data_IF_747090338042
#
_entry.id   IF_747090338042
#
_cell.length_a   1.000
_cell.length_b   1.000
_cell.length_c   1.000
_cell.angle_alpha   90.00
_cell.angle_beta   90.00
_cell.angle_gamma   90.00
#
_symmetry.space_group_name_H-M   'P 1'
#
loop_
_entity.id
_entity.type
_entity.pdbx_description
1 polymer ?
#
# COMPACT_ATOMS: atom_id res chain seq x y z
N UNK A 1 2.59 15.83 24.80
CA UNK A 1 2.51 14.99 23.42
C UNK A 1 1.59 14.22 23.15
N UNK A 2 0.95 15.17 22.65
CA UNK A 2 -0.35 15.07 21.92
C UNK A 2 -0.50 13.95 20.73
N UNK A 3 -0.89 12.60 20.79
CA UNK A 3 -0.71 12.05 19.83
C UNK A 3 -1.89 12.03 18.67
N UNK A 4 -1.97 12.52 18.28
CA UNK A 4 -2.68 13.26 17.21
C UNK A 4 -3.76 12.12 16.35
N UNK A 5 -4.42 11.34 16.74
CA UNK A 5 -4.77 9.96 16.39
C UNK A 5 -5.94 11.36 15.16
N UNK A 6 -5.99 11.04 13.71
CA UNK A 6 -6.67 11.40 12.87
C UNK A 6 -7.99 10.67 12.98
N UNK A 7 -8.80 10.64 13.21
CA UNK A 7 -10.10 10.54 13.23
C UNK A 7 -10.38 11.29 11.87
N UNK A 8 -10.84 9.87 10.63
CA UNK A 8 -11.33 10.26 9.82
C UNK A 8 -13.03 10.46 10.55
N UNK A 9 -13.65 11.79 10.32
CA UNK A 9 -14.72 11.83 10.18
C UNK A 9 -15.07 11.53 9.24
N UNK A 10 -16.08 10.40 8.88
CA UNK A 10 -16.49 10.62 8.16
C UNK A 10 -18.47 11.47 8.47
N UNK A 11 -18.17 12.57 7.59
CA UNK A 11 -19.41 13.48 7.61
C UNK A 11 -20.27 12.54 6.99
N UNK A 12 -21.43 11.70 7.68
CA UNK A 12 -22.27 11.19 6.92
C UNK A 12 -22.98 12.65 5.82
N UNK A 13 -22.80 12.40 4.80
CA UNK A 13 -23.14 13.34 3.83
C UNK A 13 -24.59 13.05 3.84
N UNK A 14 -25.29 13.35 4.77
CA UNK A 14 -26.71 13.93 4.83
C UNK A 14 -26.61 14.85 3.94
N UNK A 15 -27.37 15.39 2.76
CA UNK A 15 -27.58 16.56 1.83
C UNK A 15 -28.58 17.34 3.10
N UNK A 16 -28.05 19.10 2.79
CA UNK A 16 -28.81 19.83 3.39
C UNK A 16 -30.22 19.63 2.96
N UNK A 17 -30.85 19.81 3.40
CA UNK A 17 -32.34 19.81 3.98
C UNK A 17 -32.80 20.73 3.21
N UNK A 18 -33.32 20.34 1.75
CA UNK A 18 -34.45 20.66 0.53
C UNK A 18 -35.24 19.67 1.48
N UNK A 19 -36.62 19.60 2.06
CA UNK A 19 -37.27 19.11 2.07
C UNK A 19 -38.35 18.29 0.73
N UNK A 20 -37.56 17.66 0.20
CA UNK A 20 -37.73 16.75 -1.19
C UNK A 20 -37.65 15.38 -0.73
N UNK A 21 -38.97 14.63 -1.21
CA UNK A 21 -38.79 13.32 -1.77
C UNK A 21 -37.46 12.81 -2.34
N UNK A 22 -37.07 11.48 -1.96
CA UNK A 22 -35.93 10.90 -2.10
C UNK A 22 -36.27 9.13 -2.68
N UNK A 23 -35.26 8.79 -3.16
CA UNK A 23 -35.54 7.20 -3.20
C UNK A 23 -33.65 7.30 -3.66
N UNK A 24 -33.56 6.37 -2.56
CA UNK A 24 -31.65 6.11 -1.99
C UNK A 24 -30.74 5.20 -1.93
N UNK A 25 -29.68 4.53 -2.15
CA UNK A 25 -29.15 3.52 -1.64
C UNK A 25 -28.36 3.81 -0.08
N UNK A 26 -28.50 2.25 0.36
CA UNK A 26 -27.71 2.80 1.99
C UNK A 26 -27.04 1.97 2.01
N UNK A 27 -26.11 1.71 2.34
CA UNK A 27 -25.15 2.82 2.70
C UNK A 27 -24.97 3.42 0.89
N UNK A 28 -24.70 4.68 0.71
CA UNK A 28 -24.33 5.50 -0.34
C UNK A 28 -23.20 5.11 -1.26
N UNK A 29 -21.93 4.46 -0.05
CA UNK A 29 -20.61 4.41 -0.52
C UNK A 29 -20.17 2.89 0.06
N UNK A 30 -20.08 1.88 -1.12
CA UNK A 30 -19.30 0.56 -0.54
C UNK A 30 -18.09 0.59 -0.74
N UNK A 31 -17.07 1.11 -0.27
CA UNK A 31 -15.36 1.21 -0.51
C UNK A 31 -14.60 0.01 0.50
N UNK A 32 -13.52 -0.87 -0.87
CA UNK A 32 -13.17 -1.69 0.02
C UNK A 32 -11.53 -2.14 -0.49
N UNK A 33 -11.02 -2.39 0.36
CA UNK A 33 -9.46 -2.66 -0.11
C UNK A 33 -9.34 -3.84 -0.56
N UNK A 34 -8.43 -4.59 -0.93
CA UNK A 34 -7.85 -5.49 -1.34
C UNK A 34 -7.28 -6.67 0.32
N UNK A 35 -6.89 -5.59 1.22
CA UNK A 35 -6.77 -5.75 2.30
C UNK A 35 -8.11 -6.35 3.82
N UNK A 36 -9.27 -5.65 2.90
CA UNK A 36 -10.63 -6.02 3.74
C UNK A 36 -11.50 -6.67 3.32
N UNK A 37 -11.47 -7.16 1.72
CA UNK A 37 -12.37 -7.53 0.71
C UNK A 37 -11.49 -8.29 0.13
N UNK A 38 -12.43 -9.46 -0.39
CA UNK A 38 -11.45 -10.36 -1.29
C UNK A 38 -12.27 -11.01 -1.89
N UNK A 39 -12.14 -11.93 -3.43
CA UNK A 39 -13.15 -12.55 -4.34
C UNK A 39 -13.75 -13.46 -3.45
N UNK A 40 -15.38 -13.32 -3.19
CA UNK A 40 -16.29 -14.28 -2.63
C UNK A 40 -16.42 -13.25 -1.66
N UNK A 41 -16.18 -11.84 -1.51
CA UNK A 41 -16.83 -11.44 -0.01
C UNK A 41 -18.23 -10.53 -0.50
N UNK A 42 -18.80 -10.90 0.52
CA UNK A 42 -20.74 -9.96 0.21
C UNK A 42 -20.18 -8.98 0.98
N UNK A 43 -21.50 -7.92 0.35
CA UNK A 43 -21.86 -6.77 1.37
C UNK A 43 -23.68 -6.73 0.53
N UNK A 44 -23.84 -5.85 1.50
CA UNK A 44 -25.70 -5.41 1.15
C UNK A 44 -25.98 -3.89 1.00
N UNK A 45 -26.44 -3.57 0.15
CA UNK A 45 -27.44 -2.42 0.07
C UNK A 45 -28.39 -2.61 0.53
N UNK A 46 -29.19 -1.30 0.52
CA UNK A 46 -30.83 -1.05 1.27
C UNK A 46 -31.28 0.11 0.46
N UNK A 47 -32.19 -0.05 -0.12
CA UNK A 47 -32.81 0.54 -1.12
C UNK A 47 -33.85 1.62 -0.30
N UNK A 48 -34.04 2.91 0.01
CA UNK A 48 -34.82 3.47 0.97
C UNK A 48 -35.56 4.51 0.21
N UNK A 49 -36.61 4.94 0.65
CA UNK A 49 -37.63 5.89 0.12
C UNK A 49 -37.82 6.73 1.58
N UNK A 50 -37.88 8.31 1.29
CA UNK A 50 -37.85 9.54 2.20
C UNK A 50 -38.90 9.91 2.18
N UNK A 51 -39.82 10.95 2.61
CA UNK A 51 -40.68 11.77 2.92
C UNK A 51 -41.86 11.67 1.61
N UNK A 52 -42.56 10.37 1.64
CA UNK A 52 -42.87 9.64 0.82
C UNK A 52 -44.20 8.98 2.02
N UNK A 53 -45.48 9.21 1.70
CA UNK A 53 -46.92 8.69 2.45
C UNK A 53 -48.10 7.98 1.37
N UNK A 54 -48.57 7.17 1.90
CA UNK A 54 -49.62 6.59 0.96
C UNK A 54 -49.55 5.99 -0.42
N UNK A 55 -47.61 5.38 0.43
CA UNK A 55 -47.05 4.27 -1.40
C UNK A 55 -47.80 3.45 -1.02
N UNK A 56 -49.02 2.99 -2.49
CA UNK A 56 -49.11 1.84 -3.11
C UNK A 56 -48.00 0.60 -3.59
N UNK A 57 -47.44 0.96 -3.91
CA UNK A 57 -45.76 0.08 -4.41
C UNK A 57 -44.31 0.67 -4.81
N UNK A 58 -43.42 0.22 -4.82
CA UNK A 58 -42.31 0.57 -5.45
C UNK A 58 -41.98 -0.59 -6.59
N UNK A 59 -40.98 -0.10 -7.70
CA UNK A 59 -40.35 -0.59 -8.24
C UNK A 59 -39.19 -0.02 -8.41
N UNK A 60 -37.75 -0.48 -8.18
CA UNK A 60 -36.42 -0.28 -8.49
C UNK A 60 -35.85 -1.16 -9.44
N UNK A 61 -35.80 -0.63 -10.15
CA UNK A 61 -34.64 -0.45 -11.16
C UNK A 61 -33.28 -0.27 -11.10
N UNK A 62 -32.06 -0.89 -11.01
CA UNK A 62 -30.70 -1.04 -10.53
C UNK A 62 -29.72 -1.73 -11.56
N UNK A 63 -29.29 -0.72 -11.97
CA UNK A 63 -28.05 -1.20 -13.12
C UNK A 63 -26.01 -1.00 -12.51
N UNK A 64 -25.57 -1.82 -12.65
CA UNK A 64 -24.22 -2.26 -12.13
C UNK A 64 -22.89 -2.97 -13.01
N UNK A 65 -21.87 -2.76 -12.99
CA UNK A 65 -21.03 -3.32 -13.36
C UNK A 65 -20.46 -4.76 -12.97
N UNK A 66 -21.18 -5.66 -13.75
CA UNK A 66 -21.71 -6.99 -13.29
C UNK A 66 -19.77 -7.64 -14.02
N UNK A 67 -18.79 -7.40 -14.41
CA UNK A 67 -17.75 -7.63 -14.72
C UNK A 67 -16.94 -7.66 -13.23
N UNK A 68 -17.23 -7.10 -12.11
CA UNK A 68 -16.68 -6.84 -10.78
C UNK A 68 -17.79 -7.08 -9.84
N UNK A 69 -18.85 -7.09 -9.50
CA UNK A 69 -19.66 -7.55 -8.66
C UNK A 69 -20.68 -8.13 -9.07
N UNK A 70 -21.64 -9.13 -8.48
CA UNK A 70 -22.65 -9.46 -9.17
C UNK A 70 -23.86 -9.85 -7.58
N UNK A 71 -24.56 -9.72 -7.92
CA UNK A 71 -26.28 -9.98 -7.51
C UNK A 71 -26.23 -11.10 -6.96
N UNK A 72 -26.55 -11.93 -5.42
CA UNK A 72 -26.76 -13.02 -5.11
C UNK A 72 -27.53 -13.42 -4.45
N UNK A 73 -28.83 -11.85 -4.69
CA UNK A 73 -29.94 -12.51 -3.65
C UNK A 73 -31.05 -10.76 -3.67
N UNK A 74 -31.86 -10.72 -3.34
CA UNK A 74 -32.63 -9.91 -2.79
C UNK A 74 -33.44 -9.84 -1.53
N UNK A 75 -34.15 -9.01 -0.81
CA UNK A 75 -34.78 -9.79 0.10
C UNK A 75 -35.69 -8.00 0.81
N UNK A 76 -36.81 -8.08 1.35
CA UNK A 76 -37.61 -7.40 1.79
C UNK A 76 -37.06 -7.67 3.39
N UNK A 77 -36.84 -6.45 3.88
CA UNK A 77 -37.02 -6.56 5.66
C UNK A 77 -38.28 -6.35 6.20
N UNK A 78 -38.72 -7.73 6.39
CA UNK A 78 -40.23 -7.03 6.68
C UNK A 78 -40.54 -6.95 8.31
N UNK A 79 -39.17 -7.72 8.85
CA UNK A 79 -39.42 -8.02 10.47
C UNK A 79 -38.64 -6.54 11.00
N UNK A 80 -38.49 -5.45 10.07
CA UNK A 80 -38.04 -4.52 10.72
C UNK A 80 -39.17 -3.29 10.54
N UNK A 81 -39.02 -2.24 11.67
CA UNK A 81 -39.93 -1.40 11.86
C UNK A 81 -39.96 -0.13 10.54
N UNK A 82 -39.05 -0.05 9.95
CA UNK A 82 -38.76 1.09 8.87
C UNK A 82 -39.23 0.11 7.87
N UNK A 83 -39.54 -0.90 7.41
CA UNK A 83 -40.17 -1.66 6.48
C UNK A 83 -41.11 -0.88 5.67
N UNK A 84 -41.18 0.19 4.56
CA UNK A 84 -41.75 0.91 3.72
C UNK A 84 -43.29 0.38 4.31
N UNK A 85 -43.75 -0.95 3.91
CA UNK A 85 -44.88 -0.92 3.03
C UNK A 85 -45.93 -2.19 4.44
N UNK A 86 -46.56 -1.94 4.99
CA UNK A 86 -47.04 -3.19 6.13
C UNK A 86 -48.03 -4.56 5.06
N UNK A 87 -47.85 -5.29 5.92
CA UNK A 87 -48.31 -6.30 5.34
C UNK A 87 -50.10 -6.17 5.66
N UNK A 88 -50.67 -6.92 4.56
CA UNK A 88 -49.81 -8.11 3.23
C UNK A 88 -49.44 -7.44 2.35
N UNK A 89 -48.30 -7.53 1.55
CA UNK A 89 -47.28 -7.35 0.61
C UNK A 89 -47.31 -8.32 -0.69
N UNK A 90 -46.82 -8.17 -1.14
CA UNK A 90 -46.95 -8.78 -2.58
C UNK A 90 -45.06 -8.53 -2.85
N UNK A 91 -43.98 -9.35 -2.96
CA UNK A 91 -42.64 -8.86 -3.47
C UNK A 91 -42.45 -9.58 -4.55
N UNK A 92 -41.66 -9.15 -5.60
CA UNK A 92 -41.85 -9.58 -7.25
C UNK A 92 -40.12 -9.19 -8.07
N UNK A 93 -39.81 -10.13 -8.75
CA UNK A 93 -40.00 -11.63 -8.32
C UNK A 93 -39.71 -12.37 -6.59
N UNK A 94 -40.15 -13.16 -6.52
CA UNK A 94 -40.62 -14.23 -5.04
C UNK A 94 -39.21 -14.05 -4.39
N UNK A 95 -38.91 -13.09 -3.58
CA UNK A 95 -37.81 -13.49 -3.06
C UNK A 95 -37.71 -15.17 -2.01
N UNK A 96 -36.36 -15.38 -1.20
CA UNK A 96 -34.86 -14.73 -2.13
C UNK A 96 -34.31 -15.32 -3.84
N UNK A 97 -34.37 -13.84 -4.33
CA UNK A 97 -34.33 -14.36 -5.63
C UNK A 97 -33.26 -13.44 -6.26
N UNK A 98 -32.08 -14.04 -7.19
CA UNK A 98 -31.26 -12.98 -7.66
C UNK A 98 -31.75 -11.90 -8.48
N UNK A 99 -32.93 -12.26 -9.29
CA UNK A 99 -33.83 -11.56 -10.00
C UNK A 99 -32.67 -10.78 -11.05
N UNK A 100 -31.02 -11.60 -11.18
CA UNK A 100 -30.32 -10.68 -12.00
C UNK A 100 -30.21 -10.90 -13.77
N UNK A 101 -29.92 -9.96 -13.99
CA UNK A 101 -29.70 -10.37 -15.79
C UNK A 101 -28.19 -9.60 -15.93
N UNK A 102 -27.36 -11.21 -16.62
CA UNK A 102 -26.36 -10.26 -17.29
C UNK A 102 -26.88 -9.70 -18.90
N UNK A 103 -26.59 -8.38 -19.35
CA UNK A 103 -27.09 -7.92 -20.71
C UNK A 103 -25.89 -7.99 -21.59
N UNK A 104 -24.58 -8.09 -21.28
CA UNK A 104 -23.65 -7.37 -21.89
C UNK A 104 -22.55 -7.40 -20.87
N UNK A 105 -20.78 -7.29 -21.69
CA UNK A 105 -19.72 -7.38 -20.52
C UNK A 105 -20.08 -6.30 -19.62
N UNK A 106 -19.82 -6.12 -18.29
CA UNK A 106 -19.57 -5.27 -17.54
C UNK A 106 -21.23 -4.74 -17.36
N UNK A 107 -22.49 -4.94 -18.03
CA UNK A 107 -23.82 -4.25 -17.38
C UNK A 107 -24.58 -5.54 -17.01
N UNK A 108 -24.63 -5.47 -15.34
CA UNK A 108 -25.68 -6.48 -14.51
C UNK A 108 -26.82 -5.46 -14.79
N UNK A 109 -27.94 -5.61 -14.51
CA UNK A 109 -28.80 -5.07 -13.79
C UNK A 109 -30.04 -6.07 -12.84
N UNK A 110 -30.96 -5.61 -12.17
CA UNK A 110 -31.77 -6.33 -11.32
C UNK A 110 -33.50 -5.25 -11.40
N UNK A 111 -34.19 -5.65 -11.19
CA UNK A 111 -35.78 -5.07 -11.28
C UNK A 111 -36.22 -6.07 -10.13
N UNK A 112 -37.04 -4.87 -9.06
CA UNK A 112 -37.68 -5.69 -8.14
C UNK A 112 -38.79 -4.62 -7.82
N UNK A 113 -40.07 -5.01 -7.12
CA UNK A 113 -41.19 -4.83 -7.20
C UNK A 113 -41.61 -4.87 -5.88
N UNK A 114 -42.10 -4.53 -4.99
CA UNK A 114 -43.11 -4.75 -3.85
C UNK A 114 -44.42 -3.85 -3.97
N UNK A 115 -45.23 -4.43 -3.56
CA UNK A 115 -46.39 -3.64 -4.02
C UNK A 115 -47.89 -3.72 -2.91
N UNK A 116 -48.81 -3.38 -2.56
CA UNK A 116 -49.49 -3.80 -1.47
C UNK A 116 -50.53 -4.52 -1.96
N UNK A 117 -50.55 -5.73 -0.61
CA UNK A 117 -51.56 -7.39 -1.24
C UNK A 117 -52.59 -6.49 -0.47
N UNK A 118 -53.23 -8.11 -0.49
CA UNK A 118 -54.63 -8.08 -0.64
C UNK A 118 -55.93 -7.63 -1.57
N UNK A 119 -56.76 -7.97 -1.79
CA UNK A 119 -57.99 -7.88 -2.66
C UNK A 119 -59.06 -7.51 -2.32
N UNK A 120 -59.92 -6.73 -2.07
CA UNK A 120 -58.86 -5.31 -2.33
C UNK A 120 -58.27 -4.97 -1.80
N UNK A 121 -56.88 -4.08 -2.32
CA UNK A 121 -55.87 -3.51 -1.75
C UNK A 121 -56.52 -2.52 -0.63
N UNK A 122 -56.38 -2.64 0.55
CA UNK A 122 -56.72 -1.61 1.77
C UNK A 122 -55.82 -0.72 3.03
N UNK A 123 -55.93 0.27 3.17
CA UNK A 123 -54.93 0.87 4.05
C UNK A 123 -54.62 -0.08 5.50
N UNK A 124 -53.67 0.23 6.20
CA UNK A 124 -52.41 1.01 6.06
C UNK A 124 -51.64 0.86 4.72
N UNK A 125 -51.49 2.21 4.36
CA UNK A 125 -50.22 2.26 3.13
C UNK A 125 -48.90 2.60 3.36
N UNK A 126 -47.95 2.38 2.73
CA UNK A 126 -46.93 2.15 2.78
C UNK A 126 -46.65 4.09 3.02
N UNK A 127 -45.12 3.55 3.82
CA UNK A 127 -44.69 5.00 4.10
C UNK A 127 -43.18 5.06 3.91
N UNK A 128 -42.70 6.73 4.69
CA UNK A 128 -40.83 6.22 4.24
C UNK A 128 -40.40 5.37 5.24
N UNK A 129 -39.22 4.97 4.17
CA UNK A 129 -38.63 3.35 4.64
C UNK A 129 -37.65 2.62 4.07
N UNK A 130 -37.53 1.60 4.39
CA UNK A 130 -36.68 0.11 3.90
C UNK A 130 -37.49 -0.28 2.65
N UNK A 131 -37.00 -0.17 1.56
CA UNK A 131 -37.72 -0.58 0.90
C UNK A 131 -37.31 -2.02 0.12
N UNK A 132 -36.04 -2.54 0.00
CA UNK A 132 -35.52 -3.68 -0.42
C UNK A 132 -34.12 -4.22 0.66
N UNK A 133 -33.48 -4.89 0.26
CA UNK A 133 -31.90 -5.40 0.67
C UNK A 133 -31.32 -6.08 -0.69
N UNK A 134 -30.67 -5.62 -0.95
CA UNK A 134 -29.49 -6.52 -1.91
C UNK A 134 -28.42 -6.67 -1.72
N UNK A 135 -28.37 -8.35 -1.85
CA UNK A 135 -26.65 -9.04 -1.42
C UNK A 135 -25.91 -8.79 -2.50
N UNK A 136 -24.61 -8.16 -3.04
CA UNK A 136 -23.66 -8.12 -3.78
C UNK A 136 -22.56 -9.32 -3.21
N UNK A 137 -22.12 -9.58 -3.95
CA UNK A 137 -20.62 -10.74 -4.33
C UNK A 137 -19.74 -10.10 -5.09
N UNK A 138 -18.55 -9.80 -4.55
CA UNK A 138 -17.48 -9.35 -5.07
C UNK A 138 -16.54 -10.22 -6.17
N UNK A 139 -16.78 -9.98 -7.28
CA UNK A 139 -16.70 -10.90 -8.52
C UNK A 139 -14.99 -10.85 -9.52
N UNK A 140 -14.35 -9.33 -9.27
CA UNK A 140 -12.92 -9.49 -9.49
C UNK A 140 -12.70 -8.39 -8.53
N UNK A 141 -10.96 -8.38 -8.37
CA UNK A 141 -10.50 -7.28 -7.74
C UNK A 141 -9.52 -6.60 -9.05
N UNK A 142 -8.65 -5.47 -8.58
CA UNK A 142 -8.10 -5.22 -9.30
C UNK A 142 -6.52 -5.52 -9.83
N UNK A 143 -6.28 -5.97 -10.86
CA UNK A 143 -4.92 -7.09 -11.47
C UNK A 143 -3.90 -6.47 -11.22
N UNK A 144 -3.79 -4.89 -11.10
CA UNK A 144 -2.12 -4.08 -11.18
C UNK A 144 -2.44 -3.23 -9.66
N UNK A 145 -1.19 -3.21 -8.93
CA UNK A 145 -1.29 -2.82 -7.64
C UNK A 145 -1.62 -1.11 -7.94
N UNK A 146 -2.01 -0.30 -6.60
CA UNK A 146 -2.23 0.94 -7.02
C UNK A 146 -3.58 1.63 -7.77
N UNK A 147 -4.22 0.45 -8.34
CA UNK A 147 -5.18 0.70 -9.46
C UNK A 147 -6.99 0.53 -8.78
N UNK A 148 -7.91 0.61 -9.28
CA UNK A 148 -9.14 0.64 -8.59
C UNK A 148 -10.13 -0.06 -9.78
N UNK A 149 -10.79 -0.95 -9.12
CA UNK A 149 -12.19 -1.40 -9.80
C UNK A 149 -13.46 -0.71 -9.33
N UNK A 150 -14.69 0.14 -10.04
CA UNK A 150 -15.86 0.29 -9.44
C UNK A 150 -16.84 0.49 -10.59
N UNK A 151 -17.79 0.30 -9.55
CA UNK A 151 -19.13 0.93 -10.56
C UNK A 151 -20.42 1.60 -9.78
N UNK A 152 -21.12 2.51 -10.36
CA UNK A 152 -22.10 3.36 -9.99
C UNK A 152 -23.34 2.49 -9.51
N UNK A 153 -23.81 2.07 -8.35
CA UNK A 153 -25.27 1.27 -8.69
C UNK A 153 -26.03 2.15 -8.96
N UNK A 154 -26.51 2.44 -9.88
CA UNK A 154 -27.47 3.36 -10.46
C UNK A 154 -28.98 2.87 -10.77
N UNK A 155 -29.70 3.68 -10.00
CA UNK A 155 -30.92 3.41 -9.59
C UNK A 155 -32.24 4.92 -10.82
N UNK A 156 -31.01 5.75 -10.51
CA UNK A 156 -31.47 6.70 -11.37
C UNK A 156 -31.41 7.01 -12.96
N UNK A 157 -33.09 6.11 -13.21
CA UNK A 157 -33.52 6.16 -14.63
C UNK A 157 -35.31 5.55 -14.26
N UNK A 158 -35.93 5.63 -15.61
CA UNK A 158 -37.60 5.82 -15.64
C UNK A 158 -38.10 4.66 -14.63
N UNK A 159 -37.41 3.98 -14.93
CA UNK A 159 -37.73 2.28 -14.21
C UNK A 159 -37.73 1.85 -12.84
N UNK A 160 -37.26 3.06 -12.31
CA UNK A 160 -37.14 2.95 -11.00
C UNK A 160 -38.08 3.84 -10.14
N UNK A 161 -39.38 3.81 -9.38
CA UNK A 161 -40.67 4.53 -9.19
C UNK A 161 -41.52 4.13 -8.03
N UNK A 162 -42.25 5.26 -7.52
CA UNK A 162 -43.02 4.85 -6.50
C UNK A 162 -44.74 4.70 -7.22
N UNK A 163 -45.31 4.21 -6.40
CA UNK A 163 -47.18 4.20 -6.97
C UNK A 163 -47.70 4.47 -5.31
N UNK A 164 -48.49 5.65 -6.13
CA UNK A 164 -49.77 5.56 -4.93
C UNK A 164 -50.46 4.71 -4.50
N UNK A 165 -52.14 4.79 -4.13
CA UNK A 165 -53.15 3.59 -3.55
C UNK A 165 -53.53 3.61 -5.07
N UNK A 166 -53.76 4.62 -5.99
CA UNK A 166 -54.60 4.39 -6.64
C UNK A 166 -53.51 3.91 -8.77
N UNK A 167 -52.52 3.18 -8.45
CA UNK A 167 -51.56 2.89 -9.04
C UNK A 167 -51.05 4.49 -9.73
N UNK A 168 -51.13 5.32 -9.56
CA UNK A 168 -50.09 6.34 -9.74
C UNK A 168 -49.34 6.81 -9.36
N UNK A 169 -48.10 7.15 -10.66
CA UNK A 169 -46.66 7.17 -10.04
C UNK A 169 -46.79 8.62 -9.09
N UNK A 170 -46.05 8.64 -8.13
CA UNK A 170 -45.48 9.57 -7.33
C UNK A 170 -44.63 10.26 -7.57
N UNK A 171 -44.60 11.87 -8.13
CA UNK A 171 -43.21 12.59 -8.07
C UNK A 171 -42.43 12.10 -6.75
N UNK A 172 -41.09 12.07 -7.60
CA UNK A 172 -39.77 11.79 -6.34
C UNK A 172 -39.12 12.86 -6.34
N UNK A 173 -38.68 14.03 -5.62
CA UNK A 173 -37.82 14.90 -6.09
C UNK A 173 -36.29 14.28 -6.27
N UNK A 174 -35.96 13.43 -6.20
CA UNK A 174 -34.65 12.67 -6.21
C UNK A 174 -34.35 11.43 -6.19
N UNK A 175 -33.37 11.11 -7.45
CA UNK A 175 -33.31 9.34 -7.40
C UNK A 175 -31.72 9.54 -7.16
N UNK A 176 -31.28 8.83 -6.20
CA UNK A 176 -29.71 9.28 -5.64
C UNK A 176 -29.09 7.74 -5.52
N UNK A 177 -28.15 7.46 -6.34
CA UNK A 177 -27.20 6.57 -7.30
C UNK A 177 -26.28 6.08 -5.71
N UNK A 178 -25.81 4.54 -5.58
CA UNK A 178 -24.96 4.35 -4.76
C UNK A 178 -23.50 4.06 -5.71
N UNK A 179 -22.60 4.04 -5.05
CA UNK A 179 -21.55 3.24 -5.27
C UNK A 179 -20.83 2.56 -4.42
N UNK A 180 -19.81 1.37 -5.61
CA UNK A 180 -19.17 0.81 -5.08
C UNK A 180 -17.37 0.76 -5.77
N UNK A 181 -16.60 0.53 -5.05
CA UNK A 181 -15.36 0.37 -5.47
C UNK A 181 -14.20 -0.75 -4.39
N UNK A 182 -13.88 -1.07 -5.04
CA UNK A 182 -12.88 -2.16 -4.34
C UNK A 182 -11.13 -1.32 -4.97
N UNK A 183 -9.85 -0.80 -4.07
CA UNK A 183 -8.58 -0.53 -4.76
C UNK A 183 -7.91 -1.80 -4.26
N UNK A 184 -6.58 -2.17 -4.85
CA UNK A 184 -5.49 -2.95 -4.44
C UNK A 184 -4.87 -2.00 -4.10
N UNK A 185 -3.62 -1.71 -2.67
CA UNK A 185 -2.35 -1.20 -2.42
C UNK A 185 -1.80 -1.31 -3.12
N UNK A 186 -1.05 -0.31 -3.15
CA UNK A 186 0.38 -0.31 -3.84
C UNK A 186 1.11 -0.97 -2.62
N UNK A 187 1.86 -2.20 -2.80
CA UNK A 187 3.30 -2.30 -2.10
C UNK A 187 4.51 -1.47 -2.04
N UNK A 188 4.72 -0.53 -0.71
CA UNK A 188 5.79 0.12 -0.92
C UNK A 188 7.10 -0.79 0.09
N UNK A 189 8.05 -1.01 -0.61
CA UNK A 189 8.91 -1.69 0.19
C UNK A 189 10.56 -1.63 -0.25
N UNK A 190 11.45 -1.11 0.24
CA UNK A 190 13.01 -0.23 -0.46
C UNK A 190 13.84 -0.99 0.83
N UNK A 191 14.50 -1.97 0.51
CA UNK A 191 15.68 -2.50 1.12
C UNK A 191 16.92 -1.86 1.04
N UNK A 192 17.89 -2.09 1.76
CA UNK A 192 19.34 -2.29 1.82
C UNK A 192 19.75 -3.57 2.11
N UNK A 193 20.32 -3.74 0.99
CA UNK A 193 20.58 -5.52 1.15
C UNK A 193 21.98 -5.79 1.25
N UNK A 194 23.16 -4.98 0.65
CA UNK A 194 24.39 -4.88 1.04
C UNK A 194 25.57 -3.62 1.14
N UNK A 195 26.21 -3.59 2.01
CA UNK A 195 27.12 -2.54 2.03
C UNK A 195 28.56 -3.16 2.06
N UNK A 196 29.24 -2.91 0.92
CA UNK A 196 30.60 -3.19 1.25
C UNK A 196 31.71 -1.62 0.63
N UNK A 197 32.55 -1.96 2.13
CA UNK A 197 33.77 -1.05 2.21
C UNK A 197 35.09 -1.40 0.84
N UNK A 198 35.51 -0.26 0.55
CA UNK A 198 36.58 -0.95 -0.16
C UNK A 198 37.66 -1.17 0.36
N UNK A 199 37.74 -0.84 2.29
CA UNK A 199 38.59 -1.16 2.76
C UNK A 199 38.11 -1.15 4.33
N UNK A 200 38.61 -2.14 4.60
CA UNK A 200 37.72 -2.25 6.75
C UNK A 200 39.34 -1.60 7.35
N UNK A 201 39.84 -0.96 6.99
CA UNK A 201 41.12 -0.02 7.80
C UNK A 201 41.65 0.69 6.58
N UNK A 202 41.40 1.93 7.55
CA UNK A 202 41.87 3.08 6.60
C UNK A 202 43.12 3.99 7.67
N UNK A 203 43.93 4.39 7.01
CA UNK A 203 44.88 5.69 7.32
C UNK A 203 44.22 7.00 7.74
N UNK A 204 44.08 7.34 9.03
CA UNK A 204 43.31 8.49 8.37
C UNK A 204 44.56 9.53 7.60
N UNK A 205 43.34 10.53 7.19
CA UNK A 205 43.49 11.72 6.07
C UNK A 205 43.45 10.95 4.69
N UNK A 206 42.97 9.47 4.31
CA UNK A 206 43.05 9.28 3.36
C UNK A 206 41.59 9.05 3.21
N UNK A 207 40.55 8.85 2.06
CA UNK A 207 39.76 8.55 1.28
C UNK A 207 39.16 6.87 1.46
N UNK A 208 37.76 6.61 1.58
CA UNK A 208 37.60 4.93 1.42
C UNK A 208 36.13 5.00 0.27
N UNK A 209 36.12 4.22 -0.39
CA UNK A 209 35.01 4.46 -1.24
C UNK A 209 34.00 3.17 -0.11
N UNK A 210 32.92 3.44 -0.31
CA UNK A 210 31.42 2.16 0.22
C UNK A 210 30.68 2.04 -0.30
N UNK A 211 30.56 1.14 -1.11
CA UNK A 211 29.42 0.84 -2.01
C UNK A 211 28.22 0.43 -1.56
N UNK A 212 26.69 0.81 -1.35
CA UNK A 212 25.68 0.51 -1.04
C UNK A 212 24.66 -0.25 -2.21
N UNK A 213 24.26 -1.59 -1.71
CA UNK A 213 23.20 -2.00 -2.35
C UNK A 213 22.02 -1.97 -2.27
N UNK A 214 20.60 -0.98 -2.98
CA UNK A 214 19.62 -0.63 -2.34
C UNK A 214 18.53 -1.04 -3.53
N UNK A 215 17.67 -2.07 -3.01
CA UNK A 215 16.90 -2.73 -3.87
C UNK A 215 15.57 -2.28 -3.58
N UNK A 216 14.57 -2.67 -4.86
CA UNK A 216 13.24 -2.13 -4.65
C UNK A 216 12.45 -3.00 -4.74
N UNK A 217 11.93 -3.91 -3.90
CA UNK A 217 10.91 -5.05 -3.42
C UNK A 217 9.32 -4.81 -3.28
N UNK A 218 8.87 -3.50 -4.00
CA UNK A 218 8.09 -3.11 -3.86
C UNK A 218 7.11 -3.01 -5.02
N UNK A 219 5.87 -2.59 -5.56
CA UNK A 219 5.06 -2.95 -6.27
C UNK A 219 5.08 -1.71 -7.80
N UNK A 220 6.17 -0.85 -7.34
CA UNK A 220 6.57 0.07 -8.33
C UNK A 220 7.85 0.89 -8.43
N UNK A 221 7.76 1.89 -9.27
CA UNK A 221 9.17 2.53 -9.37
C UNK A 221 9.00 3.55 -8.00
N UNK A 222 10.37 3.37 -7.29
CA UNK A 222 9.85 3.85 -5.95
C UNK A 222 11.62 4.69 -5.95
N UNK A 223 11.08 6.41 -5.23
CA UNK A 223 12.12 7.42 -5.25
C UNK A 223 12.26 7.56 -3.45
N UNK A 224 13.58 7.27 -3.27
CA UNK A 224 13.96 7.47 -1.80
C UNK A 224 15.11 8.17 -1.49
N UNK A 225 15.41 8.84 -0.17
CA UNK A 225 17.03 9.41 0.29
C UNK A 225 17.67 8.10 0.53
N UNK A 226 18.91 7.81 0.16
CA UNK A 226 19.34 6.97 0.90
C UNK A 226 20.83 7.66 1.68
N UNK A 227 20.68 7.71 2.58
CA UNK A 227 21.23 8.51 4.05
C UNK A 227 22.89 7.35 4.58
N UNK A 228 24.42 7.74 4.35
CA UNK A 228 25.30 7.29 5.17
C UNK A 228 25.89 8.11 6.08
N UNK A 229 25.58 7.25 7.66
CA UNK A 229 25.69 7.86 8.79
C UNK A 229 27.26 6.69 9.03
N UNK A 230 27.78 7.98 9.96
CA UNK A 230 29.45 7.26 10.56
C UNK A 230 29.27 7.36 11.66
N UNK A 231 29.54 6.56 12.56
CA UNK A 231 29.11 6.34 13.97
C UNK A 231 30.45 5.88 14.37
N UNK A 232 31.07 6.82 15.79
CA UNK A 232 32.21 6.68 16.25
C UNK A 232 31.64 6.76 18.37
N UNK A 233 30.88 7.92 18.21
CA UNK A 233 30.55 7.85 19.78
C UNK A 233 29.21 8.49 19.44
N UNK A 234 28.67 9.63 18.70
CA UNK A 234 27.79 10.44 17.95
C UNK A 234 27.45 10.25 16.40
N UNK A 235 26.54 9.77 15.60
CA UNK A 235 26.25 9.44 14.06
C UNK A 235 26.39 10.41 13.87
N UNK A 236 26.81 10.87 12.44
CA UNK A 236 27.17 12.17 12.07
C UNK A 236 26.64 11.56 10.66
N UNK A 237 26.27 12.67 10.00
CA UNK A 237 25.67 12.02 8.29
C UNK A 237 26.81 12.55 7.39
N UNK A 238 27.26 11.53 6.50
CA UNK A 238 27.97 12.06 5.27
C UNK A 238 27.72 12.34 4.84
N UNK A 239 26.43 11.72 4.02
CA UNK A 239 25.93 12.51 2.56
C UNK A 239 25.00 11.48 2.55
N UNK A 240 23.69 12.34 2.09
CA UNK A 240 22.20 11.83 0.91
C UNK A 240 22.20 11.75 0.54
N UNK A 241 21.74 10.85 -0.60
CA UNK A 241 21.44 10.56 -2.25
C UNK A 241 19.91 10.29 -2.30
N UNK A 242 19.64 10.68 -3.84
CA UNK A 242 18.14 10.63 -3.73
C UNK A 242 18.83 9.07 -5.10
N UNK A 243 17.29 8.05 -4.73
CA UNK A 243 17.59 6.38 -5.57
C UNK A 243 16.55 6.66 -6.42
N UNK A 244 16.16 5.83 -7.26
CA UNK A 244 15.13 5.51 -8.22
C UNK A 244 14.98 4.27 -8.56
N UNK A 245 15.35 2.81 -8.09
CA UNK A 245 15.46 1.69 -8.48
C UNK A 245 13.70 1.75 -9.21
N UNK A 246 14.04 0.73 -10.41
CA UNK A 246 12.65 -0.22 -11.20
C UNK A 246 12.35 -1.30 -10.18
N UNK A 247 10.95 -1.42 -10.47
CA UNK A 247 10.05 -3.11 -9.68
C UNK A 247 11.41 -3.77 -9.84
N UNK A 248 11.46 -4.79 -8.68
CA UNK A 248 12.46 -6.00 -9.16
C UNK A 248 13.94 -5.35 -9.34
N UNK A 249 14.66 -4.61 -9.22
CA UNK A 249 15.78 -4.11 -9.60
C UNK A 249 16.69 -3.23 -8.33
N UNK A 250 18.15 -3.64 -8.52
CA UNK A 250 18.55 -3.29 -7.27
C UNK A 250 19.51 -1.73 -7.93
N UNK A 251 19.80 -1.21 -7.05
CA UNK A 251 21.00 0.37 -7.46
C UNK A 251 22.14 0.11 -6.83
N UNK A 252 23.41 0.11 -7.19
CA UNK A 252 24.45 0.32 -6.30
C UNK A 252 25.20 2.18 -6.45
N UNK A 253 25.23 2.01 -4.95
CA UNK A 253 25.54 3.43 -4.79
C UNK A 253 26.68 3.61 -4.08
N UNK A 254 27.66 4.27 -4.72
CA UNK A 254 29.06 4.48 -3.93
C UNK A 254 29.35 5.91 -3.42
N UNK A 255 29.33 6.16 -1.71
CA UNK A 255 29.59 6.86 -1.39
C UNK A 255 31.39 7.00 -1.13
N UNK A 256 31.88 8.29 -0.66
CA UNK A 256 33.29 8.20 -0.91
C UNK A 256 33.74 8.71 0.82
N UNK A 257 34.05 8.37 1.71
CA UNK A 257 34.31 9.23 2.97
C UNK A 257 35.81 9.21 3.18
N UNK A 258 36.10 10.86 3.31
CA UNK A 258 37.63 11.74 3.67
C UNK A 258 37.99 10.99 5.24
N UNK A 259 38.84 10.44 6.15
CA UNK A 259 39.07 10.21 7.15
C UNK A 259 39.68 11.61 7.76
N UNK A 260 39.88 12.59 6.91
CA UNK A 260 40.48 13.69 7.36
C UNK A 260 40.11 14.72 8.85
N UNK A 261 40.40 14.53 9.59
CA UNK A 261 40.14 15.52 10.43
C UNK A 261 38.89 14.15 11.54
N UNK A 262 38.82 12.95 11.50
CA UNK A 262 37.79 12.31 11.80
C UNK A 262 39.10 11.72 13.02
N UNK A 263 38.64 11.65 14.59
CA UNK A 263 39.75 10.53 15.28
C UNK A 263 39.68 9.55 15.29
N UNK A 264 40.77 8.66 15.49
CA UNK A 264 40.88 7.49 14.97
C UNK A 264 39.82 6.09 15.87
N UNK A 265 39.72 5.14 15.63
CA UNK A 265 39.36 4.06 15.82
C UNK A 265 38.11 2.99 14.92
N UNK A 266 37.19 2.60 15.70
CA UNK A 266 36.77 1.34 14.87
C UNK A 266 35.08 1.98 14.74
N UNK A 267 34.79 2.72 13.36
CA UNK A 267 33.92 3.32 13.27
C UNK A 267 32.36 2.50 12.32
N UNK A 268 31.35 2.56 12.99
CA UNK A 268 29.96 1.90 12.21
C UNK A 268 29.73 2.57 11.20
N UNK A 269 29.48 1.88 10.46
CA UNK A 269 28.92 2.96 8.84
C UNK A 269 27.63 2.13 8.72
N UNK A 270 26.71 3.20 8.80
CA UNK A 270 25.12 2.67 8.77
C UNK A 270 25.06 3.53 7.60
N UNK A 271 24.50 2.20 6.27
CA UNK A 271 23.36 2.96 5.17
C UNK A 271 21.83 2.87 5.67
N UNK A 272 21.32 3.99 5.62
CA UNK A 272 19.81 4.10 5.66
C UNK A 272 18.51 4.45 4.53
N UNK A 273 18.02 3.63 4.35
CA UNK A 273 17.07 4.15 2.93
C UNK A 273 15.55 4.94 4.04
N UNK A 274 15.56 6.18 3.33
CA UNK A 274 14.06 6.87 4.65
C UNK A 274 13.16 6.29 4.43
N UNK A 275 12.39 5.82 4.79
CA UNK A 275 10.51 5.13 4.53
C UNK A 275 9.88 5.70 3.36
N UNK A 276 9.41 5.41 2.68
CA UNK A 276 8.25 5.99 1.34
C UNK A 276 7.36 5.93 2.42
N UNK A 277 5.97 6.49 1.71
CA UNK A 277 4.49 6.53 2.38
C UNK A 277 4.28 5.06 1.71
N UNK A 278 3.08 4.17 3.00
CA UNK A 278 2.87 3.35 2.92
C UNK A 278 3.51 2.05 2.61
N UNK A 279 4.73 2.33 2.91
CA UNK A 279 5.93 1.07 3.35
C UNK A 279 5.55 0.34 4.96
N UNK A 280 5.36 -0.92 4.85
CA UNK A 280 4.95 -1.28 6.12
C UNK A 280 6.33 -2.06 6.77
N UNK A 281 6.83 -2.86 5.35
CA UNK A 281 8.21 -3.75 6.19
C UNK A 281 9.19 -2.64 6.42
N UNK A 282 9.67 -2.40 7.32
CA UNK A 282 11.02 -1.33 7.70
C UNK A 282 12.17 -1.68 7.99
N UNK A 283 12.14 -3.20 8.26
CA UNK A 283 13.47 -4.20 9.39
C UNK A 283 14.64 -3.86 8.30
N UNK A 284 14.91 -3.98 7.03
CA UNK A 284 15.92 -3.96 5.96
C UNK A 284 16.11 -2.82 5.47
N UNK A 285 15.75 -1.47 5.80
CA UNK A 285 15.73 0.05 5.49
C UNK A 285 17.39 0.06 6.00
N UNK A 286 17.56 -0.87 6.56
CA UNK A 286 18.86 -0.64 6.83
C UNK A 286 19.90 -1.37 7.27
N UNK A 287 21.58 -0.98 7.16
CA UNK A 287 22.16 -1.92 7.17
C UNK A 287 23.31 -1.43 7.48
N UNK A 288 24.01 -2.11 8.39
CA UNK A 288 25.62 -1.62 9.08
C UNK A 288 26.95 -2.69 8.76
N UNK A 289 28.09 -1.81 8.73
CA UNK A 289 29.45 -2.56 8.65
C UNK A 289 30.36 -1.69 9.33
N UNK A 290 31.30 -2.44 9.76
CA UNK A 290 32.40 -1.93 10.66
C UNK A 290 33.78 -0.88 9.87
N UNK A 291 34.70 0.24 9.97
CA UNK A 291 35.47 0.31 9.09
C UNK A 291 36.49 0.65 10.76
N UNK A 292 37.91 0.40 10.32
CA UNK A 292 38.57 1.07 11.51
C UNK A 292 39.16 1.77 11.16
N UNK A 293 39.55 3.31 11.33
CA UNK A 293 40.17 4.37 11.22
C UNK A 293 41.43 4.32 12.03
N UNK A 294 42.55 4.09 11.76
CA UNK A 294 44.05 4.14 12.27
C UNK A 294 45.27 5.20 11.73
N UNK A 295 46.45 4.98 12.49
CA UNK A 295 48.20 6.18 12.04
C UNK A 295 48.44 5.18 11.28
N UNK A 296 48.86 4.17 11.56
CA UNK A 296 49.99 3.42 11.24
C UNK A 296 50.06 2.63 9.85
N UNK A 297 50.47 3.45 9.01
CA UNK A 297 51.04 2.98 7.76
C UNK A 297 51.46 1.47 7.88
N UNK A 298 50.99 0.40 7.26
CA UNK A 298 51.46 -1.25 7.44
C UNK A 298 51.22 -2.04 8.59
N UNK A 299 49.73 -1.39 9.18
CA UNK A 299 49.34 -1.80 10.14
C UNK A 299 47.94 -2.99 9.29
N UNK A 300 48.29 -3.42 8.86
CA UNK A 300 47.24 -4.24 7.89
C UNK A 300 46.34 -4.84 8.14
N UNK A 301 46.38 -5.39 9.85
CA UNK A 301 45.33 -5.66 10.29
C UNK A 301 44.60 -5.06 11.68
N UNK A 302 45.16 -3.92 11.75
CA UNK A 302 44.46 -2.83 12.82
C UNK A 302 44.91 -3.12 14.22
N UNK A 303 45.56 -4.33 14.62
CA UNK A 303 46.11 -4.35 16.18
C UNK A 303 47.05 -3.11 16.78
N UNK A 304 46.98 -2.04 16.27
CA UNK A 304 47.87 -0.79 16.20
C UNK A 304 49.60 -1.34 16.51
N UNK A 305 50.07 -1.65 15.81
CA UNK A 305 51.31 -2.45 15.39
C UNK A 305 51.80 -2.53 14.34
N UNK A 306 52.93 -2.55 13.84
CA UNK A 306 53.14 -3.25 12.64
C UNK A 306 54.03 -4.76 13.07
N UNK A 307 54.25 -5.61 13.02
CA UNK A 307 54.69 -6.67 13.01
C UNK A 307 54.71 -7.72 12.02
N UNK A 308 55.49 -8.67 12.55
CA UNK A 308 55.05 -9.89 11.81
C UNK A 308 54.04 -10.58 11.50
N UNK A 309 52.59 -10.11 12.12
CA UNK A 309 51.61 -10.73 11.33
C UNK A 309 51.06 -9.91 10.32
N UNK A 310 51.48 -8.94 10.28
CA UNK A 310 50.96 -7.78 8.98
C UNK A 310 52.01 -8.22 7.83
N UNK A 311 53.07 -8.39 7.62
CA UNK A 311 54.08 -8.85 7.13
C UNK A 311 53.78 -10.11 6.24
N UNK A 312 53.26 -11.43 7.42
CA UNK A 312 52.39 -13.01 6.79
C UNK A 312 51.36 -12.12 6.13
N UNK A 313 50.31 -11.56 6.49
CA UNK A 313 48.86 -11.35 5.49
C UNK A 313 49.22 -11.04 4.25
N UNK A 314 50.23 -9.94 4.16
CA UNK A 314 50.83 -9.50 2.45
C UNK A 314 51.32 -10.30 1.99
N UNK A 315 52.48 -11.24 2.64
CA UNK A 315 52.67 -12.11 2.27
C UNK A 315 51.47 -13.68 1.71
N UNK A 316 51.08 -13.86 2.59
CA UNK A 316 49.71 -14.52 2.34
C UNK A 316 48.88 -14.71 0.87
N UNK A 317 48.51 -13.07 0.82
CA UNK A 317 48.05 -12.90 -0.70
C UNK A 317 49.23 -12.09 -1.68
N UNK A 318 50.30 -12.03 -1.84
CA UNK A 318 51.16 -12.19 -2.56
C UNK A 318 50.99 -12.57 -3.89
N UNK A 319 50.82 -11.94 -5.22
CA UNK A 319 50.12 -12.24 -6.75
C UNK A 319 49.23 -12.07 -6.30
N UNK A 320 48.43 -11.64 -5.45
CA UNK A 320 46.50 -11.70 -5.60
C UNK A 320 46.39 -10.26 -6.61
N UNK A 321 45.73 -10.28 -7.49
CA UNK A 321 44.80 -8.70 -7.85
C UNK A 321 43.23 -8.54 -7.34
N UNK A 322 42.62 -7.29 -7.88
CA UNK A 322 41.28 -7.08 -7.86
C UNK A 322 40.29 -8.32 -8.41
N UNK A 323 39.45 -9.42 -7.77
CA UNK A 323 38.58 -10.78 -8.14
C UNK A 323 39.18 -12.13 -7.97
N UNK A 324 40.67 -11.99 -7.16
CA UNK A 324 41.04 -13.51 -6.53
C UNK A 324 40.18 -13.45 -5.61
N UNK A 325 39.89 -14.96 -5.19
CA UNK A 325 39.24 -14.58 -3.66
C UNK A 325 40.41 -14.71 -2.63
N UNK A 326 41.68 -14.48 -3.11
CA UNK A 326 42.66 -14.19 -2.03
C UNK A 326 42.91 -12.68 -1.98
N UNK A 327 42.29 -11.97 -2.90
CA UNK A 327 42.79 -10.66 -2.73
C UNK A 327 41.98 -9.96 -1.70
N UNK A 328 43.06 -9.14 -0.72
CA UNK A 328 42.02 -8.76 0.53
C UNK A 328 42.44 -7.12 0.13
N UNK A 329 41.60 -5.85 0.48
CA UNK A 329 41.76 -4.73 -0.42
C UNK A 329 42.19 -4.00 0.19
N UNK A 330 42.48 -4.57 2.37
CA UNK A 330 43.51 -3.95 3.19
C UNK A 330 44.98 -4.30 2.92
N UNK A 331 44.91 -5.30 2.18
CA UNK A 331 46.29 -5.80 1.77
C UNK A 331 47.44 -5.67 0.38
N UNK A 332 46.48 -4.63 -0.53
CA UNK A 332 46.85 -3.26 -0.95
C UNK A 332 46.79 -2.26 -0.58
N UNK A 333 48.02 -1.82 0.35
CA UNK A 333 48.40 -0.84 0.85
C UNK A 333 48.61 0.27 0.21
N UNK A 334 49.01 0.46 -1.26
CA UNK A 334 49.11 1.45 -2.52
C UNK A 334 48.44 1.86 -3.10
N UNK A 335 47.00 1.09 -3.10
CA UNK A 335 45.71 0.88 -4.33
C UNK A 335 45.98 0.68 -5.25
N UNK A 336 47.12 0.62 -6.07
CA UNK A 336 47.61 -0.14 -7.32
C UNK A 336 46.41 -1.18 -7.80
N UNK A 337 45.77 -2.17 -7.08
CA UNK A 337 44.90 -2.96 -7.40
C UNK A 337 45.37 -4.79 -7.55
N UNK A 338 46.56 -4.99 -6.96
CA UNK A 338 47.33 -6.06 -6.87
C UNK A 338 48.52 -5.76 -5.62
N UNK A 339 48.43 -7.20 -4.93
CA UNK A 339 49.27 -7.23 -3.27
C UNK A 339 50.49 -7.63 -3.95
N UNK A 340 51.97 -7.07 -4.22
CA UNK A 340 52.73 -7.01 -4.81
C UNK A 340 54.04 -7.04 -3.94
N UNK A 341 55.18 -6.36 -4.30
CA UNK A 341 56.59 -6.14 -3.42
C UNK A 341 56.32 -4.74 -3.18
N UNK A 342 55.76 -3.82 -3.63
CA UNK A 342 55.42 -2.37 -2.86
C UNK A 342 54.60 -2.27 -1.86
N UNK A 343 53.61 -3.32 -1.33
CA UNK A 343 52.68 -3.09 -0.36
C UNK A 343 53.45 -4.20 0.54
N UNK A 344 54.44 -4.99 0.48
CA UNK A 344 55.23 -5.85 1.03
C UNK A 344 56.51 -4.88 1.87
N UNK A 345 56.72 -3.96 0.81
CA UNK A 345 58.23 -2.96 1.06
C UNK A 345 57.31 -2.09 2.57
N UNK A 346 56.39 -1.53 1.84
CA UNK A 346 55.25 -0.78 2.66
C UNK A 346 55.10 -1.15 4.33
N UNK A 347 55.13 -2.88 4.25
CA UNK A 347 54.31 -3.01 5.70
C UNK A 347 56.10 -3.15 6.41
N UNK A 348 57.37 -3.33 5.82
CA UNK A 348 58.32 -3.44 6.31
C UNK A 348 59.32 -2.06 6.53
N UNK A 349 59.06 -0.90 5.84
CA UNK A 349 58.98 -0.10 5.84
C UNK A 349 58.86 0.63 7.53
N UNK A 350 57.42 0.31 7.75
CA UNK A 350 57.13 0.20 9.01
C UNK A 350 57.38 -0.30 10.18
N UNK A 351 58.07 -1.62 9.91
CA UNK A 351 57.93 -2.38 10.91
C UNK A 351 58.29 -2.19 12.32
N UNK A 352 57.68 -2.88 13.05
CA UNK A 352 58.42 -2.60 14.39
C UNK A 352 57.84 -1.27 15.51
N UNK A 353 57.09 -0.08 14.45
CA UNK A 353 56.11 1.14 15.55
C UNK A 353 55.14 0.38 15.45
#
# INVERSE_FOLDING_TARGET
MATLVALSLFLSWVPDAECSSAVYVDPAMCVFTTRTASIGTKFNVTLWCNDVTDIGGAQIYMEFNDSIINVTRWFVPSSDPQFFMPSPYTAMPTPPDPNYWHLAEGIGRIMIAVVKGGLPPSPPWGHEGKIAIIEFNITAIPAEPGTKLSTTLRINNPDTYLLDPDNKEIEIGSKINGYYEISRGSLCDIAITDIEAGKNYVIQNHSVSIAVTAANQGDGPETFNLTLYIHLHTPVELQTKLVTPQVDEYAVITFTWNTTGWPTGSYNVTAYAWPIRNETDLADNSISCSIEVGLLIGDVNGDGTVDLKDVLLVALAYGSSIGDPRYQSNLDINDDGVVDLKDYLITVMHYGI
#
